data_IF_841940516987
#
_entry.id   IF_841940516987
#
_cell.length_a   1.000
_cell.length_b   1.000
_cell.length_c   1.000
_cell.angle_alpha   90.00
_cell.angle_beta   90.00
_cell.angle_gamma   90.00
#
_symmetry.space_group_name_H-M   'P 1'
#
loop_
_entity.id
_entity.type
_entity.pdbx_description
1 polymer ?
#
# COMPACT_ATOMS: atom_id res chain seq x y z
N UNK A 1 1.55 -8.99 -14.89
CA UNK A 1 1.32 -7.84 -14.78
C UNK A 1 2.53 -6.72 -14.55
N UNK A 2 1.99 -5.76 -15.32
CA UNK A 2 3.46 -4.78 -15.56
C UNK A 2 3.54 -4.23 -14.02
N UNK A 3 4.55 -4.34 -13.50
CA UNK A 3 4.89 -3.75 -12.30
C UNK A 3 4.93 -2.35 -12.44
N UNK A 4 4.38 -1.57 -11.17
CA UNK A 4 4.33 0.34 -11.39
C UNK A 4 5.89 0.91 -10.75
N UNK A 5 6.00 2.02 -11.43
CA UNK A 5 7.71 2.50 -11.42
C UNK A 5 7.87 2.68 -9.99
N UNK A 6 6.84 3.19 -8.81
CA UNK A 6 7.19 3.66 -8.01
C UNK A 6 7.71 2.40 -7.28
N UNK A 7 7.11 1.19 -7.54
CA UNK A 7 8.02 -0.09 -6.54
C UNK A 7 9.45 -0.67 -6.55
N UNK A 8 10.12 0.41 -7.83
CA UNK A 8 11.87 -0.09 -8.15
C UNK A 8 12.20 0.57 -6.51
N UNK A 9 11.60 0.98 -6.20
CA UNK A 9 12.63 1.49 -4.83
C UNK A 9 12.31 0.32 -2.79
N UNK A 10 11.42 -0.42 -3.89
CA UNK A 10 11.41 -1.90 -2.88
C UNK A 10 12.42 -3.02 -2.89
N UNK A 11 12.71 -2.17 -4.04
CA UNK A 11 13.82 -3.66 -4.77
C UNK A 11 15.33 -3.34 -3.32
N UNK A 12 16.03 -3.98 -3.02
CA UNK A 12 16.98 -4.12 -2.55
C UNK A 12 18.13 -3.71 -3.69
N UNK A 13 18.28 -4.35 -4.64
CA UNK A 13 19.19 -3.82 -6.13
C UNK A 13 18.92 -2.44 -6.37
N UNK A 14 17.76 -1.90 -6.29
CA UNK A 14 17.87 -0.52 -6.10
C UNK A 14 18.27 0.70 -5.28
N UNK A 15 17.56 -0.06 -4.31
CA UNK A 15 17.77 0.99 -3.28
C UNK A 15 19.46 0.68 -2.27
N UNK A 16 20.18 -0.10 -2.32
CA UNK A 16 21.53 -0.44 -1.51
C UNK A 16 22.09 0.58 -2.73
N UNK A 17 22.92 0.01 -3.77
CA UNK A 17 23.37 0.73 -4.53
C UNK A 17 23.41 2.54 -4.55
N UNK A 18 22.20 2.85 -4.37
CA UNK A 18 21.62 4.43 -4.50
C UNK A 18 22.65 5.14 -2.89
N UNK A 19 21.96 4.01 -2.03
CA UNK A 19 22.46 4.50 -0.39
C UNK A 19 24.18 4.29 -0.53
N UNK A 20 24.37 3.63 -1.08
CA UNK A 20 26.06 3.25 -1.40
C UNK A 20 26.81 4.64 -1.70
N UNK A 21 25.91 4.88 -3.59
CA UNK A 21 26.43 5.78 -3.95
C UNK A 21 26.51 7.18 -3.01
N UNK A 22 25.36 7.38 -2.28
CA UNK A 22 25.42 8.71 -1.26
C UNK A 22 26.03 8.70 0.07
N UNK A 23 27.10 7.17 0.21
CA UNK A 23 28.38 7.37 1.05
C UNK A 23 28.00 6.90 2.16
N UNK A 24 26.73 6.01 2.29
CA UNK A 24 26.06 5.10 3.13
C UNK A 24 27.20 3.90 3.05
N UNK A 25 27.62 3.07 4.20
CA UNK A 25 28.40 1.87 4.38
C UNK A 25 28.07 0.39 4.89
N UNK A 26 27.06 0.65 6.31
CA UNK A 26 26.20 0.43 6.76
C UNK A 26 25.00 0.43 6.57
N UNK A 27 23.98 -0.35 5.19
CA UNK A 27 23.31 -0.84 4.64
C UNK A 27 22.30 -2.24 5.30
N UNK A 28 21.49 -1.93 6.22
CA UNK A 28 20.59 -3.03 6.45
C UNK A 28 19.30 -2.60 6.20
N UNK A 29 18.07 -3.60 5.53
CA UNK A 29 16.81 -3.81 5.16
C UNK A 29 16.14 -4.75 5.09
N UNK A 30 15.44 -4.47 6.11
CA UNK A 30 14.58 -6.05 6.47
C UNK A 30 13.05 -5.88 5.83
N UNK A 31 12.23 -6.78 5.61
CA UNK A 31 10.88 -6.97 4.93
C UNK A 31 9.68 -6.96 6.08
N UNK A 32 9.15 -6.51 6.20
CA UNK A 32 7.91 -5.93 7.35
C UNK A 32 6.90 -6.66 6.86
N UNK A 33 5.73 -7.90 7.31
CA UNK A 33 4.81 -7.69 6.61
C UNK A 33 3.73 -7.92 7.82
N UNK A 34 3.35 -6.62 7.63
CA UNK A 34 1.72 -6.33 8.34
C UNK A 34 0.47 -6.93 7.98
N UNK A 35 -0.77 -6.88 8.95
CA UNK A 35 -1.94 -7.25 8.44
C UNK A 35 -2.92 -6.28 8.73
N UNK A 36 -3.43 -5.30 7.95
CA UNK A 36 -4.43 -4.45 8.26
C UNK A 36 -5.64 -4.83 8.19
N UNK A 37 -6.29 -4.54 9.38
CA UNK A 37 -7.93 -5.13 9.65
C UNK A 37 -8.82 -3.99 9.81
N UNK A 38 -10.33 -4.15 8.87
CA UNK A 38 -10.88 -3.24 8.34
C UNK A 38 -12.40 -3.75 9.01
N UNK A 39 -13.08 -3.16 9.59
CA UNK A 39 -14.18 -3.94 9.94
C UNK A 39 -15.20 -4.15 9.32
N UNK A 40 -15.29 -3.22 8.45
CA UNK A 40 -15.87 -2.82 7.29
C UNK A 40 -15.50 -1.95 5.94
N UNK A 41 -16.56 -1.91 4.26
CA UNK A 41 -16.00 -1.51 3.72
C UNK A 41 -16.20 0.02 3.91
N UNK A 42 -16.38 0.78 4.64
CA UNK A 42 -16.66 2.05 5.01
C UNK A 42 -15.13 2.41 5.68
N UNK A 43 -14.94 1.37 6.42
CA UNK A 43 -13.33 1.69 7.25
C UNK A 43 -12.81 1.74 5.93
N UNK A 44 -12.08 0.86 4.80
CA UNK A 44 -11.82 0.81 4.10
C UNK A 44 -11.27 2.37 3.15
N UNK A 45 -12.90 2.56 2.81
CA UNK A 45 -13.32 3.88 2.08
C UNK A 45 -12.24 4.97 2.86
N UNK A 46 -12.59 5.12 4.25
CA UNK A 46 -11.61 6.29 5.44
C UNK A 46 -10.08 6.54 5.30
N UNK A 47 -9.60 4.96 5.23
CA UNK A 47 -8.62 4.57 4.99
C UNK A 47 -7.95 5.18 3.79
N UNK A 48 -8.27 4.58 2.68
CA UNK A 48 -8.25 4.79 1.08
C UNK A 48 -8.07 6.30 0.94
N UNK A 49 -9.52 7.11 1.48
CA UNK A 49 -9.29 8.71 1.60
C UNK A 49 -7.86 9.21 2.59
N UNK A 50 -7.21 8.43 3.69
CA UNK A 50 -6.36 8.97 4.40
C UNK A 50 -5.10 8.78 3.74
N UNK A 51 -4.44 7.91 2.79
CA UNK A 51 -2.84 7.72 2.20
C UNK A 51 -3.05 8.05 0.80
N UNK A 52 -4.21 7.55 0.01
CA UNK A 52 -3.27 7.00 -1.08
C UNK A 52 -4.93 8.15 -2.53
N UNK A 53 -5.75 7.73 -2.12
CA UNK A 53 -6.59 8.23 -2.93
C UNK A 53 -8.13 9.40 -3.02
N UNK A 54 -7.73 10.43 -1.90
CA UNK A 54 -8.78 11.48 -1.36
C UNK A 54 -8.89 12.27 -3.20
N UNK A 55 -8.09 12.80 -3.44
CA UNK A 55 -8.21 13.79 -4.15
C UNK A 55 -9.02 13.00 -5.62
N UNK A 56 -8.73 12.16 -5.79
CA UNK A 56 -9.30 11.12 -7.13
C UNK A 56 -10.95 10.99 -6.48
N UNK A 57 -11.16 10.27 -5.17
CA UNK A 57 -12.44 9.65 -4.71
C UNK A 57 -13.61 11.21 -4.41
N UNK A 58 -12.66 12.39 -4.37
CA UNK A 58 -13.59 13.75 -4.29
C UNK A 58 -14.06 14.19 -5.78
N UNK A 59 -13.16 13.92 -6.74
CA UNK A 59 -13.52 14.06 -7.51
C UNK A 59 -14.39 13.78 -8.90
N UNK A 60 -14.89 12.47 -8.10
CA UNK A 60 -16.07 11.30 -8.67
C UNK A 60 -17.45 11.82 -8.38
N UNK A 61 -18.36 11.71 -9.55
CA UNK A 61 -19.91 12.33 -9.00
C UNK A 61 -20.20 10.65 -8.48
N UNK A 62 -21.47 10.78 -7.52
CA UNK A 62 -21.80 9.74 -6.99
C UNK A 62 -22.34 8.86 -7.61
N UNK A 63 -22.18 8.61 -8.64
CA UNK A 63 -22.76 7.29 -9.65
C UNK A 63 -21.56 6.54 -9.77
N UNK A 64 -20.36 7.44 -10.15
CA UNK A 64 -18.75 6.66 -9.79
C UNK A 64 -18.48 5.95 -8.89
N UNK A 65 -18.80 7.01 -7.79
CA UNK A 65 -18.18 7.01 -6.50
C UNK A 65 -19.15 5.20 -5.73
N UNK A 66 -20.65 5.29 -6.21
CA UNK A 66 -21.05 4.00 -6.05
C UNK A 66 -20.63 2.86 -7.10
N UNK A 67 -19.89 3.16 -7.89
CA UNK A 67 -19.38 1.67 -9.01
C UNK A 67 -17.74 1.51 -8.26
N UNK A 68 -17.46 2.63 -7.88
CA UNK A 68 -15.69 2.52 -7.15
C UNK A 68 -16.13 1.43 -6.29
N UNK A 69 -17.17 1.85 -5.02
CA UNK A 69 -17.53 0.97 -4.31
C UNK A 69 -18.23 -0.53 -4.25
N UNK A 70 -18.44 -0.56 -4.90
CA UNK A 70 -19.09 -1.91 -5.72
C UNK A 70 -18.06 -2.83 -5.88
N UNK A 71 -16.80 -2.12 -6.94
CA UNK A 71 -15.79 -2.87 -7.20
C UNK A 71 -14.75 -2.64 -5.80
N UNK A 72 -14.54 -2.05 -5.28
CA UNK A 72 -13.61 -2.39 -3.99
C UNK A 72 -14.43 -3.17 -3.47
N UNK A 73 -15.59 -3.70 -3.28
CA UNK A 73 -16.43 -4.85 -2.47
C UNK A 73 -16.12 -5.63 -2.60
N UNK A 74 -16.37 -6.00 -4.23
CA UNK A 74 -15.87 -7.63 -5.11
C UNK A 74 -14.41 -7.93 -5.18
N UNK A 75 -13.72 -6.40 -4.94
CA UNK A 75 -12.05 -6.93 -5.07
C UNK A 75 -11.51 -7.66 -3.50
N UNK A 76 -12.22 -6.51 -2.79
CA UNK A 76 -12.26 -7.32 -1.15
C UNK A 76 -12.57 -8.67 -0.90
N UNK A 77 -13.74 -9.06 -1.23
CA UNK A 77 -13.73 -10.78 -0.86
C UNK A 77 -13.56 -11.76 -0.81
N UNK A 78 -11.91 -11.43 -1.19
CA UNK A 78 -11.00 -12.81 -1.28
C UNK A 78 -10.01 -12.77 0.00
N UNK A 79 -10.13 -11.34 0.69
CA UNK A 79 -9.69 -11.31 2.09
C UNK A 79 -10.73 -10.75 2.95
N UNK A 80 -11.82 -11.20 2.84
CA UNK A 80 -13.25 -11.17 3.68
C UNK A 80 -12.44 -12.56 4.96
N UNK A 81 -13.46 -12.11 6.43
CA UNK A 81 -12.78 -12.59 7.37
C UNK A 81 -14.23 -12.33 8.09
N UNK A 82 -14.26 -13.23 9.75
CA UNK A 82 -15.53 -13.26 10.20
C UNK A 82 -15.51 -11.67 11.29
N UNK A 83 -14.79 -11.11 10.90
CA UNK A 83 -14.50 -9.76 11.15
C UNK A 83 -14.21 -8.39 10.72
N UNK A 84 -14.65 -8.59 9.22
CA UNK A 84 -14.59 -7.76 8.46
C UNK A 84 -13.71 -8.28 7.09
N UNK A 85 -12.58 -7.52 7.30
CA UNK A 85 -11.81 -7.25 5.73
C UNK A 85 -10.39 -7.43 6.47
N UNK A 86 -9.62 -8.25 6.09
CA UNK A 86 -7.81 -8.40 6.53
C UNK A 86 -7.12 -8.43 5.28
N UNK A 87 -6.22 -7.29 5.19
CA UNK A 87 -5.31 -7.10 3.63
C UNK A 87 -3.72 -7.28 4.46
N UNK A 88 -3.24 -8.24 3.59
CA UNK A 88 -1.61 -7.77 4.27
C UNK A 88 -0.53 -7.17 3.45
N UNK A 89 -0.01 -5.94 4.06
CA UNK A 89 0.38 -4.95 3.29
C UNK A 89 2.30 -5.61 3.69
N UNK A 90 3.18 -5.67 2.73
CA UNK A 90 4.17 -5.54 2.71
C UNK A 90 5.13 -4.32 2.76
N UNK A 91 6.53 -3.77 3.74
CA UNK A 91 6.47 -2.62 3.26
C UNK A 91 8.56 -3.57 3.60
N UNK A 92 9.00 -2.81 3.19
CA UNK A 92 10.71 -2.80 3.57
C UNK A 92 11.16 -1.70 4.20
N UNK A 93 11.88 -1.43 5.30
CA UNK A 93 12.59 -0.53 5.99
C UNK A 93 13.83 -1.14 5.80
N UNK A 94 14.60 0.22 5.25
CA UNK A 94 16.10 0.41 4.94
C UNK A 94 16.57 1.42 6.11
N UNK A 95 17.63 0.77 6.76
CA UNK A 95 18.36 1.70 7.16
C UNK A 95 19.73 1.86 6.88
N UNK A 96 20.37 2.92 7.05
CA UNK A 96 21.54 3.35 6.83
C UNK A 96 22.61 4.51 7.24
N UNK A 97 23.81 3.83 7.74
CA UNK A 97 25.08 4.59 8.52
C UNK A 97 26.24 4.54 7.84
N UNK A 98 26.54 5.92 8.30
CA UNK A 98 28.03 6.19 7.52
C UNK A 98 29.08 5.87 8.13
#
# INVERSE_FOLDING_TARGET
TDRRPSEAFDRVEVLEPALAHAGFVDIEGIEVRESIRFDDLDHVERWLRSHFARQMLEALDPDELATVRARMAAALEANRTPRGYELAQRARITAARR
#
